data_IF_263861133148
#
_entry.id   IF_263861133148
#
_cell.length_a   1.000
_cell.length_b   1.000
_cell.length_c   1.000
_cell.angle_alpha   90.00
_cell.angle_beta   90.00
_cell.angle_gamma   90.00
#
_symmetry.space_group_name_H-M   'P 1'
#
loop_
_entity.id
_entity.type
_entity.pdbx_description
1 polymer ?
#
# COMPACT_ATOMS: atom_id res chain seq x y z
N UNK A 1 24.99 24.63 55.30
CA UNK A 1 24.32 25.50 54.39
C UNK A 1 23.55 24.23 53.63
N UNK A 2 22.60 23.87 53.69
CA UNK A 2 21.19 23.65 54.07
C UNK A 2 20.48 25.45 53.80
N UNK A 3 19.53 25.64 53.05
CA UNK A 3 18.44 24.28 52.68
C UNK A 3 18.39 25.16 51.26
N UNK A 4 17.33 24.52 50.04
CA UNK A 4 15.99 24.67 49.82
C UNK A 4 15.89 23.32 49.10
N UNK A 5 15.48 22.29 49.87
CA UNK A 5 14.48 21.23 49.38
C UNK A 5 13.01 22.14 48.95
N UNK A 6 12.61 22.65 47.71
CA UNK A 6 11.56 22.63 46.76
C UNK A 6 10.88 21.77 47.32
N UNK A 7 9.88 22.04 48.43
CA UNK A 7 8.52 20.99 48.69
C UNK A 7 7.07 21.76 48.22
N UNK A 8 6.73 21.77 47.29
CA UNK A 8 5.49 22.39 46.30
C UNK A 8 4.70 20.78 45.97
N UNK A 9 4.22 20.35 47.32
CA UNK A 9 2.81 20.63 47.60
C UNK A 9 1.91 20.12 46.08
N UNK A 10 1.37 18.98 45.85
CA UNK A 10 0.16 18.23 45.99
C UNK A 10 -0.33 18.74 44.54
N UNK A 11 -0.14 19.15 43.38
CA UNK A 11 -0.28 19.04 42.14
C UNK A 11 -0.64 17.33 41.90
N UNK A 12 -1.59 17.03 41.26
CA UNK A 12 -2.08 15.65 40.99
C UNK A 12 -1.72 15.91 39.35
N UNK A 13 -0.58 15.30 39.10
CA UNK A 13 0.14 15.27 37.87
C UNK A 13 -1.03 14.02 36.95
N UNK A 14 -1.21 14.17 35.58
CA UNK A 14 -1.69 13.36 34.59
C UNK A 14 -1.71 12.06 34.57
N UNK A 15 0.02 12.09 35.04
CA UNK A 15 0.62 10.65 35.62
C UNK A 15 0.34 9.88 36.43
N UNK A 16 -0.05 10.56 37.66
CA UNK A 16 -0.92 9.73 38.91
C UNK A 16 -1.95 9.22 39.05
N UNK A 17 -1.70 7.71 39.43
CA UNK A 17 -3.00 6.57 39.47
C UNK A 17 -3.35 7.09 40.45
N UNK A 18 -4.74 7.02 40.29
CA UNK A 18 -5.86 7.66 41.33
C UNK A 18 -6.35 5.86 41.82
N UNK A 19 -7.10 5.59 42.57
CA UNK A 19 -7.41 4.27 42.89
C UNK A 19 -8.21 4.18 43.95
N UNK A 20 -8.99 3.77 44.38
CA UNK A 20 -9.92 3.52 45.56
C UNK A 20 -9.83 2.10 46.50
N UNK A 21 -8.99 2.34 47.89
CA UNK A 21 -8.76 1.29 48.40
C UNK A 21 -9.95 0.29 49.05
N UNK A 22 -9.99 -1.33 48.92
CA UNK A 22 -10.62 -1.91 48.77
C UNK A 22 -11.54 -2.68 49.90
N UNK A 23 -10.48 -1.93 51.39
CA UNK A 23 -10.71 -2.24 52.52
C UNK A 23 -11.64 -0.95 53.19
N UNK A 24 -11.04 0.28 52.98
CA UNK A 24 -12.12 1.51 53.49
C UNK A 24 -12.38 2.18 52.16
N UNK A 25 -12.82 2.32 51.01
CA UNK A 25 -13.12 2.99 49.87
C UNK A 25 -12.91 4.16 50.20
N UNK A 26 -11.25 4.92 50.28
CA UNK A 26 -10.76 5.92 50.30
C UNK A 26 -10.07 5.84 49.04
N UNK A 27 -10.45 7.28 48.18
CA UNK A 27 -9.50 7.37 47.43
C UNK A 27 -8.21 7.69 47.68
N UNK A 28 -7.00 6.97 47.02
CA UNK A 28 -5.70 6.98 47.23
C UNK A 28 -5.11 7.86 45.71
N UNK A 29 -3.87 8.78 45.69
CA UNK A 29 -3.88 9.17 44.54
C UNK A 29 -1.61 8.71 44.47
N UNK A 30 -1.58 8.28 44.26
CA UNK A 30 0.04 7.72 43.94
C UNK A 30 0.75 7.71 42.78
N UNK A 31 2.00 7.98 42.68
CA UNK A 31 2.86 8.74 41.61
C UNK A 31 3.08 7.08 40.54
N UNK A 32 3.08 7.47 39.15
CA UNK A 32 3.43 6.42 38.70
C UNK A 32 4.21 5.57 38.86
N UNK A 33 5.14 5.98 39.58
CA UNK A 33 6.41 4.84 40.27
C UNK A 33 6.02 3.98 41.17
N UNK A 34 4.31 4.12 41.65
CA UNK A 34 4.04 3.07 42.66
C UNK A 34 3.30 1.86 41.68
N UNK A 35 2.96 2.08 40.55
CA UNK A 35 2.55 0.72 39.67
C UNK A 35 2.46 -0.29 40.20
N UNK A 36 2.21 -1.46 40.59
CA UNK A 36 2.37 -2.44 40.91
C UNK A 36 3.27 -2.91 42.20
N UNK A 37 3.29 -1.90 43.58
CA UNK A 37 4.19 -1.87 44.66
C UNK A 37 2.92 -1.85 45.41
N UNK A 38 3.47 -2.72 46.66
CA UNK A 38 2.63 -3.05 47.69
C UNK A 38 2.46 -1.27 48.37
N UNK A 39 1.78 -0.52 48.75
CA UNK A 39 1.96 1.03 49.47
C UNK A 39 0.88 0.32 50.95
N UNK A 40 0.89 0.88 52.03
CA UNK A 40 0.13 1.12 53.42
C UNK A 40 -0.59 2.23 53.07
N UNK A 41 -2.26 1.65 53.18
CA UNK A 41 -2.85 2.89 53.51
C UNK A 41 -2.62 3.74 54.35
N UNK A 42 -2.99 4.77 54.09
CA UNK A 42 -2.21 6.15 55.18
C UNK A 42 -4.50 6.20 55.99
N UNK A 43 -4.98 5.24 55.78
CA UNK A 43 -6.27 5.54 56.84
C UNK A 43 -6.67 4.12 57.45
N UNK A 44 -6.52 3.20 56.83
CA UNK A 44 -6.73 1.95 57.53
C UNK A 44 -5.63 0.68 57.86
N UNK A 45 -4.16 1.46 57.72
CA UNK A 45 -3.02 0.61 57.90
C UNK A 45 -3.06 -0.20 56.99
N UNK A 46 -3.61 -0.67 56.34
CA UNK A 46 -4.00 -2.14 55.13
C UNK A 46 -3.00 -1.96 54.31
N UNK A 47 -2.22 -3.09 54.15
CA UNK A 47 -1.48 -3.18 52.55
C UNK A 47 -2.33 -3.38 51.39
N UNK A 48 -2.22 -2.61 50.48
CA UNK A 48 -2.82 -2.43 48.84
C UNK A 48 -2.10 -2.47 47.87
N UNK A 49 -2.42 -3.28 47.22
CA UNK A 49 -1.62 -3.36 45.68
C UNK A 49 -2.07 -2.42 44.48
N UNK A 50 -1.23 -1.49 44.05
CA UNK A 50 -1.52 -0.46 43.14
C UNK A 50 -1.65 -0.98 41.84
N UNK A 51 -3.10 -0.96 41.02
CA UNK A 51 -3.02 -1.47 40.11
C UNK A 51 -2.41 -0.81 38.74
N UNK A 52 -1.77 -1.38 37.53
CA UNK A 52 -1.03 -1.61 36.80
C UNK A 52 -1.92 -1.15 35.10
N UNK A 53 -2.05 0.48 34.96
CA UNK A 53 -2.95 0.79 34.08
C UNK A 53 -2.25 0.00 32.52
N UNK A 54 -3.03 -0.37 31.93
CA UNK A 54 -2.55 -1.09 30.71
C UNK A 54 -2.03 -0.37 29.71
N UNK A 55 -0.65 -0.97 29.24
CA UNK A 55 0.13 0.08 28.31
C UNK A 55 1.31 0.85 29.18
N UNK A 56 1.74 0.47 30.27
CA UNK A 56 2.72 1.11 30.79
C UNK A 56 3.55 0.02 30.78
N UNK A 57 4.70 -0.70 29.64
CA UNK A 57 5.92 -0.97 30.07
C UNK A 57 6.72 -0.56 31.13
N UNK A 58 6.85 -1.41 32.42
CA UNK A 58 7.98 -0.33 33.00
C UNK A 58 9.53 -0.52 33.00
N UNK A 59 9.90 -1.72 31.96
CA UNK A 59 11.09 -1.74 31.27
C UNK A 59 11.75 -0.35 31.08
N UNK A 60 11.03 0.45 30.29
CA UNK A 60 11.76 2.18 30.36
C UNK A 60 12.20 2.50 31.86
N UNK A 61 12.05 2.77 32.67
CA UNK A 61 12.22 3.28 33.64
C UNK A 61 13.76 2.86 34.32
N UNK A 62 14.13 1.51 34.02
CA UNK A 62 15.36 1.17 34.72
C UNK A 62 16.86 1.11 33.41
N UNK A 63 15.99 1.93 32.27
CA UNK A 63 16.92 2.31 31.16
C UNK A 63 17.98 3.06 31.82
N UNK A 64 19.30 2.51 32.18
CA UNK A 64 20.28 3.38 31.86
C UNK A 64 20.71 4.62 30.79
N UNK A 65 20.91 6.15 31.36
CA UNK A 65 21.19 6.67 30.33
C UNK A 65 22.29 6.29 28.85
N UNK A 66 22.62 5.80 29.14
CA UNK A 66 24.23 4.77 28.28
C UNK A 66 23.22 3.44 27.73
N UNK A 67 21.94 2.83 28.28
CA UNK A 67 21.30 1.98 27.28
C UNK A 67 20.22 3.06 26.50
N UNK A 68 19.78 4.17 26.00
CA UNK A 68 18.75 5.02 26.05
C UNK A 68 19.73 5.46 24.92
N UNK A 69 20.69 5.68 25.01
CA UNK A 69 22.11 6.13 23.65
C UNK A 69 22.11 5.31 23.34
N UNK A 70 22.75 4.26 23.16
CA UNK A 70 22.46 2.92 22.32
C UNK A 70 21.43 2.90 21.58
N UNK A 71 20.35 3.04 22.05
CA UNK A 71 18.95 2.62 21.43
C UNK A 71 19.02 3.59 20.24
N UNK A 72 19.57 5.15 20.65
CA UNK A 72 19.25 6.41 19.95
C UNK A 72 20.02 6.21 18.79
N UNK A 73 20.96 5.63 18.69
CA UNK A 73 22.22 5.07 17.59
C UNK A 73 21.51 4.27 16.96
N UNK A 74 21.84 2.93 17.58
CA UNK A 74 20.63 2.11 16.68
C UNK A 74 19.40 2.50 15.56
N UNK A 75 18.61 2.97 16.28
CA UNK A 75 17.60 3.51 15.66
C UNK A 75 17.84 4.62 14.84
N UNK A 76 19.05 5.51 14.66
CA UNK A 76 18.91 6.62 13.60
C UNK A 76 20.08 5.20 12.36
N UNK A 77 20.64 4.70 13.00
CA UNK A 77 21.12 3.56 11.74
C UNK A 77 20.40 2.51 11.15
N UNK A 78 18.83 2.56 12.00
CA UNK A 78 18.50 1.74 10.84
C UNK A 78 17.66 2.84 10.27
N UNK A 79 17.53 4.04 10.67
CA UNK A 79 16.11 4.41 10.15
C UNK A 79 17.06 5.10 8.36
N UNK A 80 18.18 5.61 8.66
CA UNK A 80 19.45 5.52 7.41
C UNK A 80 19.19 4.54 6.56
N UNK A 81 19.77 3.15 7.04
CA UNK A 81 19.49 2.18 6.12
C UNK A 81 17.71 2.11 5.22
N UNK A 82 16.92 1.93 5.95
CA UNK A 82 15.55 2.19 5.24
C UNK A 82 15.26 3.54 4.36
N UNK A 83 15.79 4.52 4.98
CA UNK A 83 15.58 5.63 3.91
C UNK A 83 16.89 5.55 2.63
N UNK A 84 17.54 5.04 2.65
CA UNK A 84 18.39 4.60 1.54
C UNK A 84 18.16 3.74 0.74
N UNK A 85 17.01 2.46 1.26
CA UNK A 85 16.72 1.63 0.72
C UNK A 85 15.19 1.91 0.03
N UNK A 86 14.72 2.75 0.38
CA UNK A 86 13.33 3.35 0.25
C UNK A 86 14.01 4.74 -1.32
N UNK A 87 14.84 5.32 -1.35
CA UNK A 87 15.44 6.20 -2.65
C UNK A 87 15.81 5.09 -3.68
N UNK A 88 16.52 4.03 -3.20
CA UNK A 88 16.92 2.50 -4.13
C UNK A 88 15.78 2.26 -4.71
N UNK A 89 14.36 2.04 -4.05
CA UNK A 89 13.00 1.48 -4.90
C UNK A 89 12.36 2.38 -5.39
N UNK A 90 12.63 3.68 -4.92
CA UNK A 90 11.99 5.18 -5.57
C UNK A 90 12.52 4.70 -7.28
N UNK A 91 13.90 4.57 -7.51
CA UNK A 91 14.53 4.39 -8.70
C UNK A 91 13.74 3.66 -9.52
N UNK A 92 14.22 2.77 -8.55
CA UNK A 92 13.49 1.41 -9.52
C UNK A 92 12.21 1.03 -10.38
N UNK A 93 11.54 1.78 -9.23
CA UNK A 93 9.68 1.72 -9.67
C UNK A 93 9.70 3.03 -10.77
N UNK A 94 10.53 4.03 -10.85
CA UNK A 94 10.48 5.25 -11.86
C UNK A 94 11.53 4.57 -13.27
N UNK A 95 11.69 3.65 -13.08
CA UNK A 95 12.90 2.84 -14.75
C UNK A 95 11.68 2.22 -14.94
N UNK A 96 10.92 0.91 -14.25
CA UNK A 96 9.75 0.17 -14.32
C UNK A 96 8.91 0.66 -15.00
N UNK A 97 8.31 1.88 -14.37
CA UNK A 97 7.35 2.58 -15.02
C UNK A 97 7.96 3.43 -16.33
N UNK A 98 8.85 3.53 -16.88
CA UNK A 98 9.46 4.21 -17.95
C UNK A 98 9.27 2.69 -18.88
N UNK A 99 9.98 1.79 -18.80
CA UNK A 99 9.78 0.29 -19.42
C UNK A 99 8.20 0.03 -19.31
N UNK A 100 7.46 -0.25 -18.55
CA UNK A 100 5.80 -0.24 -19.11
C UNK A 100 5.11 0.44 -19.56
N UNK A 101 5.94 1.85 -19.91
CA UNK A 101 5.30 3.13 -21.15
C UNK A 101 5.54 2.97 -22.20
N UNK A 102 6.74 2.43 -22.37
CA UNK A 102 7.43 1.90 -23.64
C UNK A 102 6.48 0.76 -24.58
N UNK A 103 6.99 -0.59 -23.67
CA UNK A 103 6.14 -1.61 -23.88
C UNK A 103 4.79 -1.61 -24.50
N UNK A 104 4.07 -1.01 -23.49
CA UNK A 104 2.67 -0.40 -23.49
C UNK A 104 2.36 0.07 -25.53
N UNK A 105 3.06 1.29 -24.92
CA UNK A 105 3.26 1.87 -26.65
C UNK A 105 3.44 1.25 -27.81
N UNK A 106 4.66 0.54 -27.92
CA UNK A 106 4.93 -0.75 -28.81
C UNK A 106 3.89 -1.60 -29.15
N UNK A 107 3.22 -2.54 -27.88
CA UNK A 107 1.73 -3.01 -27.66
C UNK A 107 0.90 -2.37 -28.71
N UNK A 108 0.33 -1.23 -28.49
CA UNK A 108 -0.68 0.24 -29.04
C UNK A 108 -0.22 -0.37 -30.43
N UNK A 109 0.85 0.11 -30.86
CA UNK A 109 1.50 0.50 -32.56
C UNK A 109 1.39 -0.74 -32.88
N UNK A 110 1.91 -2.43 -32.71
CA UNK A 110 1.14 -3.10 -33.03
C UNK A 110 -0.03 -3.75 -33.64
N UNK A 111 -0.56 -3.42 -32.83
CA UNK A 111 -2.34 -4.00 -32.90
C UNK A 111 -2.85 -2.77 -33.30
N UNK A 112 -2.50 -1.41 -33.53
CA UNK A 112 -3.26 -0.20 -34.97
C UNK A 112 -2.67 -1.33 -36.13
N UNK A 113 -1.01 -1.63 -36.48
CA UNK A 113 -0.71 -2.26 -37.69
C UNK A 113 -1.78 -3.23 -37.87
N UNK A 114 -1.79 -4.12 -36.97
CA UNK A 114 -3.10 -5.22 -37.43
C UNK A 114 -4.36 -5.34 -37.54
N UNK A 115 -4.74 -3.78 -37.19
CA UNK A 115 -6.05 -3.79 -37.54
C UNK A 115 -6.10 -3.14 -39.13
N UNK A 116 -5.02 -2.33 -39.45
CA UNK A 116 -4.56 -1.76 -41.03
C UNK A 116 -4.83 -3.16 -41.49
N UNK A 117 -4.14 -3.67 -41.04
CA UNK A 117 -3.97 -4.93 -42.10
C UNK A 117 -5.14 -6.08 -42.36
N UNK A 118 -5.83 -5.77 -41.04
CA UNK A 118 -7.10 -6.78 -41.37
C UNK A 118 -8.19 -6.31 -42.41
N UNK A 119 -8.39 -4.77 -42.31
CA UNK A 119 -9.08 -3.70 -43.00
C UNK A 119 -8.62 -3.57 -44.69
N UNK A 120 -7.31 -3.61 -45.01
CA UNK A 120 -6.46 -4.30 -46.10
C UNK A 120 -7.05 -5.29 -46.54
N UNK A 121 -6.61 -6.34 -45.84
CA UNK A 121 -7.39 -7.89 -46.30
C UNK A 121 -8.44 -8.46 -46.47
N UNK A 122 -9.43 -7.85 -45.63
CA UNK A 122 -10.88 -7.31 -46.26
C UNK A 122 -11.45 -6.61 -47.23
N UNK A 123 -10.66 -5.46 -47.52
CA UNK A 123 -10.79 -5.02 -49.03
C UNK A 123 -10.62 -5.57 -50.56
N UNK A 124 -9.06 -6.45 -49.80
CA UNK A 124 -8.63 -7.35 -51.05
C UNK A 124 -9.53 -8.21 -51.19
N UNK A 125 -10.30 -8.81 -50.03
CA UNK A 125 -11.52 -10.35 -50.23
C UNK A 125 -12.51 -9.39 -50.95
N UNK A 126 -12.89 -8.62 -50.59
CA UNK A 126 -13.77 -7.54 -51.32
C UNK A 126 -13.69 -7.94 -52.86
N UNK A 127 -12.74 -6.39 -53.32
CA UNK A 127 -12.18 -6.81 -54.85
C UNK A 127 -12.32 -8.11 -55.46
N UNK A 128 -11.65 -9.17 -55.06
CA UNK A 128 -11.48 -10.53 -55.46
C UNK A 128 -12.66 -10.91 -55.87
N UNK A 129 -13.79 -11.19 -54.78
CA UNK A 129 -15.18 -11.47 -54.95
C UNK A 129 -15.80 -10.79 -55.96
N UNK A 130 -15.63 -9.33 -56.47
CA UNK A 130 -16.27 -8.33 -57.16
C UNK A 130 -15.74 -8.63 -58.77
N UNK A 131 -14.16 -8.70 -58.83
CA UNK A 131 -13.57 -9.22 -60.19
C UNK A 131 -14.06 -10.82 -60.61
N UNK A 132 -14.33 -11.79 -59.35
CA UNK A 132 -14.80 -12.85 -59.78
C UNK A 132 -16.16 -12.99 -60.50
N UNK A 133 -17.16 -11.92 -59.82
CA UNK A 133 -18.60 -11.77 -60.45
C UNK A 133 -18.48 -10.96 -61.69
N UNK A 134 -17.34 -10.37 -62.00
CA UNK A 134 -17.38 -9.75 -63.32
C UNK A 134 -16.65 -11.06 -64.44
N UNK A 135 -15.75 -11.82 -63.88
CA UNK A 135 -15.23 -12.78 -65.07
C UNK A 135 -16.44 -13.60 -65.10
N UNK A 136 -17.55 -14.19 -63.98
CA UNK A 136 -18.19 -14.86 -64.25
C UNK A 136 -19.00 -14.51 -64.89
N UNK A 137 -19.86 -13.23 -65.13
CA UNK A 137 -20.45 -12.11 -66.19
C UNK A 137 -20.08 -12.55 -67.65
N UNK A 138 -18.66 -11.95 -67.60
CA UNK A 138 -18.30 -12.02 -69.27
C UNK A 138 -18.36 -13.33 -69.40
N UNK A 139 -18.10 -15.22 -68.56
CA UNK A 139 -17.59 -15.92 -69.39
C UNK A 139 -19.81 -16.41 -69.67
N UNK A 140 -20.12 -15.89 -69.07
CA UNK A 140 -21.86 -15.83 -68.96
C UNK A 140 -22.44 -15.78 -70.58
N UNK A 141 -21.73 -13.85 -71.17
CA UNK A 141 -21.96 -13.64 -72.19
C UNK A 141 -21.08 -14.27 -73.36
N UNK A 142 -20.14 -15.06 -73.29
CA UNK A 142 -19.17 -15.21 -74.09
C UNK A 142 -20.11 -16.55 -74.09
N UNK A 143 -20.27 -17.68 -73.44
CA UNK A 143 -21.23 -18.88 -73.50
C UNK A 143 -22.83 -18.10 -74.57
N UNK A 144 -23.35 -17.22 -74.05
CA UNK A 144 -24.66 -16.92 -74.95
C UNK A 144 -23.95 -16.38 -76.30
N UNK A 145 -22.85 -15.67 -76.67
CA UNK A 145 -22.52 -15.46 -77.90
C UNK A 145 -22.00 -16.84 -79.04
N UNK A 146 -21.75 -17.92 -78.11
CA UNK A 146 -21.71 -19.63 -78.76
C UNK A 146 -22.99 -20.07 -78.85
N UNK A 147 -24.18 -19.47 -78.28
CA UNK A 147 -25.64 -20.13 -78.78
C UNK A 147 -26.43 -19.52 -80.06
N UNK A 148 -25.65 -18.85 -80.65
CA UNK A 148 -27.18 -18.48 -81.67
C UNK A 148 -26.41 -18.45 -83.23
N UNK A 149 -27.02 -18.70 -84.32
CA UNK A 149 -28.66 -19.79 -84.05
C UNK A 149 -28.27 -20.69 -85.38
N UNK A 150 -28.45 -21.73 -84.55
CA UNK A 150 -28.38 -23.04 -85.53
C UNK A 150 -29.71 -23.89 -85.29
N UNK A 151 -30.57 -22.54 -85.33
CA UNK A 151 -32.26 -23.92 -84.97
C UNK A 151 -33.42 -23.02 -86.09
N UNK A 152 -32.65 -22.44 -86.92
CA UNK A 152 -33.87 -22.46 -88.27
C UNK A 152 -33.42 -23.06 -89.32
N UNK A 153 -33.42 -24.04 -90.02
CA UNK A 153 -33.75 -24.63 -91.28
C UNK A 153 -33.69 -26.21 -91.37
N UNK A 154 -35.19 -26.39 -92.05
CA UNK A 154 -35.13 -28.44 -92.46
C UNK A 154 -35.44 -29.75 -91.37
#
# INVERSE_FOLDING_TARGET
MAEDVIRETDEIQETDIVFDCPDCGKSLCIDYRGAGLNITCTDCGEEVVVPIPDGMELDDLDSTPQDQEVRIINLRNSLSLSEARVRELEVEVADLKERSMELKAARDAVMQNADDVRERIAQIEKSQSDIYRAVDGLSVLIGLADKGPEETAE
#
